data_IF_448669804564
#
_entry.id   IF_448669804564
#
_cell.length_a   1.000
_cell.length_b   1.000
_cell.length_c   1.000
_cell.angle_alpha   90.00
_cell.angle_beta   90.00
_cell.angle_gamma   90.00
#
_symmetry.space_group_name_H-M   'P 1'
#
loop_
_entity.id
_entity.type
_entity.pdbx_description
1 polymer ?
#
# COMPACT_ATOMS: atom_id res chain seq x y z
N UNK A 1 -71.08 -4.20 5.78
CA UNK A 1 -72.73 -3.66 5.65
C UNK A 1 -72.56 -2.60 6.94
N UNK A 2 -72.36 -1.38 6.48
CA UNK A 2 -72.51 -0.06 7.40
C UNK A 2 -71.49 0.22 8.91
N UNK A 3 -70.60 1.44 8.21
CA UNK A 3 -70.60 2.86 8.67
C UNK A 3 -70.95 3.32 9.70
N UNK A 4 -69.92 3.57 10.77
CA UNK A 4 -70.37 4.71 10.78
C UNK A 4 -69.35 5.77 11.92
N UNK A 5 -68.62 6.73 11.01
CA UNK A 5 -67.76 7.79 11.63
C UNK A 5 -68.28 8.90 12.03
N UNK A 6 -68.28 8.90 13.08
CA UNK A 6 -68.35 10.47 13.63
C UNK A 6 -67.70 11.29 13.65
N UNK A 7 -67.39 12.43 12.70
CA UNK A 7 -66.58 13.79 13.22
C UNK A 7 -67.26 14.23 14.04
N UNK A 8 -66.98 15.39 14.86
CA UNK A 8 -67.06 15.92 16.00
C UNK A 8 -66.13 17.42 15.92
N UNK A 9 -66.74 18.48 15.23
CA UNK A 9 -66.58 19.68 14.81
C UNK A 9 -66.51 20.13 16.20
N UNK A 10 -65.43 20.86 16.51
CA UNK A 10 -65.15 21.82 17.79
C UNK A 10 -64.68 23.63 17.04
N UNK A 11 -65.39 24.52 16.75
CA UNK A 11 -65.30 25.77 16.88
C UNK A 11 -64.53 26.43 17.05
N UNK A 12 -63.31 27.24 17.00
CA UNK A 12 -62.79 28.55 17.08
C UNK A 12 -63.87 29.65 17.90
N UNK A 13 -63.01 30.08 19.38
CA UNK A 13 -63.17 31.49 19.75
C UNK A 13 -62.02 32.33 19.73
N UNK A 14 -62.23 33.27 18.89
CA UNK A 14 -61.31 34.44 19.04
C UNK A 14 -61.01 35.07 20.06
N UNK A 15 -60.24 35.60 20.63
CA UNK A 15 -59.67 36.62 21.71
C UNK A 15 -58.69 37.39 21.08
N UNK A 16 -59.25 38.45 21.06
CA UNK A 16 -57.86 39.38 20.07
C UNK A 16 -57.62 40.41 21.70
N UNK A 17 -56.20 40.93 21.94
CA UNK A 17 -55.74 42.00 22.72
C UNK A 17 -55.01 42.93 21.63
N UNK A 18 -54.74 44.05 22.05
CA UNK A 18 -54.00 44.55 21.18
C UNK A 18 -52.66 45.48 21.44
N UNK A 19 -51.64 45.89 20.26
CA UNK A 19 -50.60 46.31 20.07
C UNK A 19 -49.69 46.74 20.78
N UNK A 20 -48.28 46.43 21.16
CA UNK A 20 -47.33 47.37 21.10
C UNK A 20 -46.22 47.44 19.68
N UNK A 21 -45.88 48.64 18.88
CA UNK A 21 -45.50 48.59 18.07
C UNK A 21 -44.08 48.16 17.83
N UNK A 22 -44.26 47.97 16.36
CA UNK A 22 -42.49 47.72 15.70
C UNK A 22 -41.21 48.05 16.05
N UNK A 23 -40.46 47.10 15.16
CA UNK A 23 -39.61 47.48 13.68
C UNK A 23 -38.77 45.82 12.93
N UNK A 24 -39.07 46.27 11.66
CA UNK A 24 -38.62 45.24 10.86
C UNK A 24 -37.35 45.08 11.07
N UNK A 25 -36.68 44.17 10.45
CA UNK A 25 -35.60 43.62 9.36
C UNK A 25 -34.28 43.93 10.46
N UNK A 26 -33.25 42.75 10.63
CA UNK A 26 -32.43 42.06 9.22
C UNK A 26 -32.29 40.42 9.85
N UNK A 27 -32.94 39.81 8.91
CA UNK A 27 -32.14 38.46 8.88
C UNK A 27 -30.36 38.56 9.24
N UNK A 28 -29.58 38.93 10.28
CA UNK A 28 -28.02 38.24 10.13
C UNK A 28 -28.32 36.98 10.16
N UNK A 29 -27.97 36.40 8.75
CA UNK A 29 -27.31 35.15 8.47
C UNK A 29 -26.37 34.99 9.38
N UNK A 30 -26.20 34.00 9.74
CA UNK A 30 -25.20 33.65 10.89
C UNK A 30 -24.14 32.86 10.24
N UNK A 31 -22.73 33.80 10.00
CA UNK A 31 -21.65 33.30 9.38
C UNK A 31 -21.38 31.55 9.21
N UNK A 32 -21.73 30.93 8.74
CA UNK A 32 -21.66 29.65 8.26
C UNK A 32 -19.93 29.30 8.76
N UNK A 33 -19.76 29.21 10.19
CA UNK A 33 -17.84 28.97 10.13
C UNK A 33 -17.84 28.01 9.15
N UNK A 34 -16.67 28.50 8.65
CA UNK A 34 -15.74 28.01 7.13
C UNK A 34 -15.05 27.26 8.08
N UNK A 35 -15.64 25.50 8.16
CA UNK A 35 -14.99 24.70 8.73
C UNK A 35 -13.41 25.02 7.92
N UNK A 36 -12.43 25.04 8.76
CA UNK A 36 -10.91 24.72 8.04
C UNK A 36 -11.40 23.44 6.80
N UNK A 37 -11.80 23.17 5.97
CA UNK A 37 -11.66 22.37 4.98
C UNK A 37 -9.82 21.89 5.08
N UNK A 38 -9.83 20.77 5.89
CA UNK A 38 -8.35 20.26 5.50
C UNK A 38 -8.31 20.02 3.83
N UNK A 39 -7.69 20.62 3.57
CA UNK A 39 -7.43 21.11 2.14
C UNK A 39 -5.88 20.42 1.40
N UNK A 40 -6.17 19.30 0.98
CA UNK A 40 -4.27 18.77 0.26
C UNK A 40 -4.86 19.19 -1.13
N UNK A 41 -3.31 20.26 -1.45
CA UNK A 41 -3.37 20.45 -2.66
C UNK A 41 -2.26 20.20 -3.64
N UNK A 42 -2.34 18.74 -3.52
CA UNK A 42 -1.15 18.06 -3.87
C UNK A 42 -1.57 17.56 -5.77
N UNK A 43 -1.31 16.95 -6.21
CA UNK A 43 -1.80 16.26 -7.63
C UNK A 43 -1.97 15.13 -7.62
N UNK A 44 -2.56 14.33 -6.07
CA UNK A 44 -3.12 13.07 -5.64
C UNK A 44 -4.83 13.25 -6.03
N UNK A 45 -5.76 12.23 -6.17
CA UNK A 45 -6.79 12.17 -5.70
C UNK A 45 -6.80 11.28 -4.46
N UNK A 46 -7.88 12.11 -3.84
CA UNK A 46 -8.32 11.70 -2.68
C UNK A 46 -9.68 11.33 -2.54
N UNK A 47 -9.40 9.98 -1.52
CA UNK A 47 -10.54 9.19 -0.83
C UNK A 47 -11.16 8.59 0.39
N UNK A 48 -12.20 8.99 1.09
CA UNK A 48 -12.53 9.05 2.40
C UNK A 48 -12.90 7.88 2.72
N UNK A 49 -12.64 6.76 4.03
CA UNK A 49 -13.44 5.98 4.47
C UNK A 49 -12.98 4.34 3.89
N UNK A 50 -13.77 3.54 4.25
CA UNK A 50 -13.75 2.38 3.92
C UNK A 50 -14.10 1.78 2.19
N UNK A 51 -13.47 1.21 1.84
CA UNK A 51 -13.57 0.73 0.44
C UNK A 51 -14.45 -0.32 0.46
N UNK A 52 -15.08 -0.74 -0.62
CA UNK A 52 -15.85 -1.93 -1.38
C UNK A 52 -15.42 -3.11 -1.09
N UNK A 53 -15.33 -4.40 -0.65
CA UNK A 53 -14.88 -5.39 -1.01
C UNK A 53 -15.05 -5.95 -1.81
N UNK A 54 -14.04 -6.29 -2.76
CA UNK A 54 -13.93 -7.21 -3.98
C UNK A 54 -13.56 -8.61 -4.00
N UNK A 55 -12.48 -8.72 -2.84
CA UNK A 55 -12.20 -9.84 -2.80
C UNK A 55 -11.72 -10.01 -1.47
N UNK A 56 -12.61 -11.25 -0.82
CA UNK A 56 -11.87 -11.10 1.03
C UNK A 56 -10.63 -11.91 1.00
N UNK A 57 -9.96 -12.79 0.37
CA UNK A 57 -8.58 -12.76 0.36
C UNK A 57 -8.41 -13.15 -0.42
N UNK A 58 -6.91 -13.19 -1.27
CA UNK A 58 -6.10 -13.52 -2.48
C UNK A 58 -5.45 -14.84 -1.62
N UNK A 59 -5.43 -15.19 -0.38
CA UNK A 59 -4.86 -16.52 -0.21
C UNK A 59 -5.52 -17.21 1.07
N UNK A 60 -5.24 -18.58 1.58
CA UNK A 60 -5.99 -19.02 2.32
C UNK A 60 -4.84 -19.68 3.28
N UNK A 61 -3.97 -18.91 4.29
CA UNK A 61 -2.75 -19.69 5.12
C UNK A 61 -3.33 -20.08 6.46
N UNK A 62 -3.47 -21.25 7.14
CA UNK A 62 -3.71 -21.25 8.36
C UNK A 62 -2.72 -21.29 9.12
N UNK A 63 -1.78 -20.72 9.06
CA UNK A 63 -0.60 -20.40 10.05
C UNK A 63 -1.17 -19.30 10.87
N UNK A 64 -0.61 -19.53 11.77
CA UNK A 64 -0.78 -18.14 13.14
C UNK A 64 -0.27 -17.08 13.12
N UNK A 65 -1.18 -16.10 13.06
CA UNK A 65 -0.41 -14.66 12.53
C UNK A 65 -0.91 -14.66 11.00
N UNK A 66 -1.24 -15.26 10.23
CA UNK A 66 -1.58 -15.06 9.00
C UNK A 66 -3.29 -14.18 8.90
N UNK A 67 -2.57 -12.43 8.34
CA UNK A 67 -3.88 -11.82 8.01
C UNK A 67 -4.27 -12.09 6.81
N UNK A 68 -5.52 -11.45 6.31
CA UNK A 68 -6.44 -11.62 5.70
C UNK A 68 -5.88 -10.60 4.51
N UNK A 69 -5.62 -11.00 3.58
CA UNK A 69 -5.27 -10.27 1.80
C UNK A 69 -6.37 -9.69 0.81
N UNK A 70 -7.32 -9.13 1.54
CA UNK A 70 -8.22 -8.48 0.46
C UNK A 70 -8.18 -7.54 -0.18
N UNK A 71 -8.69 -7.51 -1.03
CA UNK A 71 -8.84 -6.31 -2.03
C UNK A 71 -10.02 -5.38 -2.42
N UNK A 72 -10.24 -3.98 -2.31
CA UNK A 72 -11.21 -3.71 -2.25
C UNK A 72 -11.10 -2.40 -3.61
N UNK A 73 -12.43 -1.48 -3.47
CA UNK A 73 -12.61 -0.39 -4.66
C UNK A 73 -13.09 0.18 -3.74
N UNK A 74 -12.41 1.44 -4.34
CA UNK A 74 -12.99 3.12 -3.62
C UNK A 74 -12.89 4.16 -4.49
N UNK A 75 -14.27 5.30 -4.56
CA UNK A 75 -14.15 5.97 -5.77
C UNK A 75 -14.01 7.43 -4.64
N UNK A 76 -13.46 8.29 -5.59
CA UNK A 76 -12.67 9.41 -5.32
C UNK A 76 -14.24 10.49 -5.78
N UNK A 77 -14.07 11.99 -5.18
CA UNK A 77 -15.30 12.69 -5.36
C UNK A 77 -15.48 13.15 -6.63
N UNK A 78 -14.21 12.94 -7.45
CA UNK A 78 -15.18 12.60 -9.43
C UNK A 78 -15.75 11.40 -9.55
N UNK A 79 -15.91 10.54 -9.05
CA UNK A 79 -16.21 9.17 -9.74
C UNK A 79 -15.13 8.22 -9.91
N UNK A 80 -13.86 8.80 -9.98
CA UNK A 80 -12.39 7.59 -10.46
C UNK A 80 -13.00 6.55 -9.47
N UNK A 81 -12.69 5.66 -9.71
CA UNK A 81 -12.46 4.10 -9.08
C UNK A 81 -10.94 3.76 -9.04
N UNK A 82 -10.60 3.33 -7.72
CA UNK A 82 -9.44 3.07 -7.19
C UNK A 82 -9.11 1.85 -6.64
N UNK A 83 -8.44 0.58 -6.80
CA UNK A 83 -8.00 -0.72 -6.60
C UNK A 83 -7.07 -0.39 -4.84
N UNK A 84 -7.50 -1.07 -4.01
CA UNK A 84 -7.13 -1.12 -3.00
C UNK A 84 -6.15 -2.30 -2.04
N UNK A 85 -5.66 -2.72 -1.77
CA UNK A 85 -4.18 -1.49 -1.00
C UNK A 85 -3.36 -0.80 -3.16
N UNK A 86 -3.95 -1.86 -4.02
CA UNK A 86 -3.42 -1.46 -5.21
C UNK A 86 -3.67 -2.75 -5.98
N UNK A 87 -3.78 -2.43 -7.41
CA UNK A 87 -4.01 -3.06 -8.23
C UNK A 87 -2.75 -4.20 -8.66
N UNK A 88 -2.92 -5.60 -8.48
CA UNK A 88 -1.67 -6.88 -8.61
C UNK A 88 -2.40 -7.72 -9.55
N UNK A 89 -1.15 -8.59 -9.67
CA UNK A 89 -1.02 -10.01 -10.38
C UNK A 89 -0.63 -11.27 -10.04
N UNK A 90 -1.44 -10.85 -8.48
CA UNK A 90 -1.40 -12.73 -7.92
C UNK A 90 -1.74 -13.08 -8.19
N UNK A 91 -2.93 -13.23 -9.13
CA UNK A 91 -3.20 -14.38 -9.47
C UNK A 91 -3.13 -14.70 -10.91
N UNK A 92 -2.38 -14.04 -11.24
CA UNK A 92 -2.13 -13.84 -13.02
C UNK A 92 -0.57 -14.55 -13.31
N UNK A 93 0.30 -14.48 -12.28
CA UNK A 93 1.33 -14.67 -12.47
C UNK A 93 2.27 -15.73 -11.67
N UNK A 94 3.36 -16.76 -11.93
CA UNK A 94 3.92 -16.97 -11.66
C UNK A 94 4.29 -16.65 -10.14
N UNK A 95 4.88 -17.70 -8.92
CA UNK A 95 4.92 -17.53 -7.79
C UNK A 95 6.28 -17.39 -7.51
N UNK A 96 7.27 -16.83 -7.32
CA UNK A 96 8.78 -16.65 -6.63
C UNK A 96 9.05 -17.60 -5.52
N UNK A 97 9.82 -18.81 -5.90
CA UNK A 97 10.03 -19.61 -5.42
C UNK A 97 10.14 -19.61 -3.71
N UNK A 98 9.85 -19.99 -3.15
CA UNK A 98 9.91 -20.00 -1.11
C UNK A 98 11.51 -20.27 -0.86
N UNK A 99 12.07 -19.38 -0.77
CA UNK A 99 13.31 -19.59 0.50
C UNK A 99 12.23 -20.09 2.13
N UNK A 100 11.52 -19.20 2.23
CA UNK A 100 10.97 -19.60 3.70
C UNK A 100 9.87 -19.39 3.35
N UNK A 101 8.68 -20.20 3.89
CA UNK A 101 7.03 -19.89 3.58
C UNK A 101 6.44 -21.10 4.11
N UNK A 102 5.96 -20.38 5.40
CA UNK A 102 4.92 -21.13 6.83
C UNK A 102 3.87 -21.67 6.12
N UNK A 103 3.36 -20.73 4.83
CA UNK A 103 1.81 -21.50 4.61
C UNK A 103 2.17 -22.60 3.59
N UNK A 104 3.10 -23.01 2.86
CA UNK A 104 3.52 -24.29 2.24
C UNK A 104 4.25 -25.02 2.37
N UNK A 105 4.56 -25.00 4.30
CA UNK A 105 5.78 -25.67 5.22
C UNK A 105 6.98 -25.47 4.49
N UNK A 106 7.51 -24.44 4.02
CA UNK A 106 8.71 -24.57 3.66
C UNK A 106 9.64 -23.41 4.64
N UNK A 107 9.96 -24.40 5.58
CA UNK A 107 10.75 -23.28 7.17
C UNK A 107 12.06 -23.85 6.99
N UNK A 108 13.34 -23.73 6.34
CA UNK A 108 14.45 -24.02 6.51
C UNK A 108 14.88 -23.18 7.10
N UNK A 109 15.95 -23.52 8.18
CA UNK A 109 16.99 -22.70 9.08
C UNK A 109 17.94 -21.86 8.52
N UNK A 110 18.02 -22.31 6.95
CA UNK A 110 19.46 -21.43 6.68
C UNK A 110 19.70 -22.24 5.14
N UNK A 111 20.14 -21.56 3.69
CA UNK A 111 20.06 -21.81 2.62
C UNK A 111 20.75 -23.21 2.43
N UNK A 112 21.16 -24.01 3.10
CA UNK A 112 22.04 -25.64 2.91
C UNK A 112 20.78 -26.01 2.85
N UNK A 113 19.38 -25.79 3.31
CA UNK A 113 18.63 -26.61 3.07
C UNK A 113 17.72 -26.55 1.98
N UNK A 114 18.03 -25.42 1.23
CA UNK A 114 17.66 -24.85 -0.28
C UNK A 114 17.68 -25.83 -1.12
N UNK A 115 17.18 -26.75 -2.00
CA UNK A 115 18.09 -27.72 -3.41
C UNK A 115 17.65 -26.44 -4.37
N UNK A 116 18.49 -26.21 -4.53
CA UNK A 116 19.23 -24.53 -5.82
C UNK A 116 18.83 -25.17 -7.39
N UNK A 117 19.19 -26.22 -7.09
CA UNK A 117 18.79 -26.54 -8.95
C UNK A 117 16.73 -26.75 -9.09
N UNK A 118 16.03 -27.24 -8.16
CA UNK A 118 15.01 -26.62 -8.41
C UNK A 118 14.13 -25.39 -8.69
N UNK A 119 14.57 -24.28 -8.36
CA UNK A 119 14.90 -23.17 -8.88
C UNK A 119 14.37 -22.71 -10.45
N UNK A 120 13.23 -22.41 -11.22
CA UNK A 120 13.13 -22.79 -12.51
C UNK A 120 13.98 -20.93 -12.64
N UNK A 121 14.21 -21.00 -14.09
CA UNK A 121 15.23 -20.42 -14.59
C UNK A 121 14.17 -19.41 -15.67
N UNK A 122 13.98 -17.85 -15.41
CA UNK A 122 13.10 -17.45 -16.47
C UNK A 122 13.98 -16.86 -17.33
N UNK A 123 13.60 -17.34 -18.88
CA UNK A 123 14.35 -16.83 -19.82
C UNK A 123 13.82 -15.49 -20.53
N UNK A 124 14.77 -14.08 -20.48
CA UNK A 124 14.80 -13.13 -20.96
C UNK A 124 15.21 -12.93 -22.16
N UNK A 125 16.50 -12.89 -22.14
CA UNK A 125 17.65 -13.23 -23.10
C UNK A 125 18.20 -14.48 -23.49
N UNK A 126 17.80 -15.11 -25.07
CA UNK A 126 18.91 -16.68 -24.79
C UNK A 126 20.30 -16.36 -24.31
N UNK A 127 20.84 -15.65 -24.74
CA UNK A 127 22.75 -15.01 -24.92
C UNK A 127 22.69 -14.42 -23.42
N UNK A 128 21.96 -13.90 -22.51
CA UNK A 128 22.56 -13.62 -21.31
C UNK A 128 23.02 -14.30 -20.21
N UNK A 129 23.05 -14.00 -18.99
CA UNK A 129 23.55 -14.64 -18.01
C UNK A 129 22.39 -15.00 -17.08
N UNK A 130 22.64 -16.23 -16.36
CA UNK A 130 21.75 -16.54 -14.98
C UNK A 130 22.09 -15.46 -13.55
N UNK A 131 21.44 -14.57 -13.47
CA UNK A 131 21.30 -14.18 -12.23
C UNK A 131 20.52 -14.30 -11.38
N UNK A 132 20.76 -14.43 -9.90
CA UNK A 132 20.01 -15.46 -8.85
C UNK A 132 20.02 -13.74 -7.94
N UNK A 133 18.42 -13.92 -7.86
CA UNK A 133 18.18 -12.90 -6.83
C UNK A 133 17.52 -13.23 -5.91
N UNK A 134 17.50 -12.80 -4.42
CA UNK A 134 17.06 -13.29 -3.07
C UNK A 134 16.38 -12.04 -2.68
N UNK A 135 15.08 -12.37 -2.44
CA UNK A 135 14.20 -10.92 -2.14
C UNK A 135 13.33 -11.26 -0.35
N UNK A 136 13.18 -10.30 -0.31
CA UNK A 136 12.20 -10.36 1.12
C UNK A 136 11.45 -9.36 1.17
N UNK A 137 10.13 -8.92 1.00
CA UNK A 137 9.47 -7.96 1.59
C UNK A 137 8.35 -7.46 2.52
N UNK A 138 8.18 -6.78 3.14
CA UNK A 138 7.23 -6.22 3.97
C UNK A 138 6.11 -5.67 3.46
N UNK A 139 5.19 -5.58 2.64
CA UNK A 139 4.95 -7.79 2.60
C UNK A 139 4.91 -7.74 0.98
N UNK A 140 4.48 -7.05 -0.08
CA UNK A 140 4.04 -8.13 -1.18
C UNK A 140 5.26 -7.24 -2.18
N UNK A 141 5.88 -8.24 -3.31
CA UNK A 141 6.45 -7.25 -4.65
C UNK A 141 5.77 -8.25 -5.41
N UNK A 142 6.27 -7.74 -7.03
CA UNK A 142 6.11 -8.33 -8.12
C UNK A 142 7.31 -7.37 -8.61
N UNK A 143 7.88 -8.56 -9.28
CA UNK A 143 9.30 -8.73 -10.38
C UNK A 143 8.97 -8.49 -11.74
N UNK A 144 9.55 -7.60 -12.45
CA UNK A 144 9.92 -7.30 -13.84
C UNK A 144 11.20 -7.04 -14.12
N UNK A 145 11.76 -7.65 -14.70
CA UNK A 145 12.80 -7.55 -15.79
C UNK A 145 12.81 -7.23 -17.08
N UNK A 146 13.68 -6.36 -17.73
CA UNK A 146 13.23 -5.34 -18.79
C UNK A 146 11.15 -5.27 -19.34
N UNK A 147 10.85 -4.90 -18.25
CA UNK A 147 9.45 -4.92 -18.49
C UNK A 147 8.69 -5.83 -17.80
N UNK A 148 9.43 -7.47 -18.53
CA UNK A 148 8.56 -8.52 -18.34
C UNK A 148 8.17 -9.08 -16.68
N UNK A 149 7.10 -8.99 -16.30
CA UNK A 149 6.69 -9.22 -14.90
C UNK A 149 6.84 -11.57 -14.96
N UNK A 150 7.62 -11.42 -14.22
CA UNK A 150 8.11 -13.31 -13.85
C UNK A 150 8.02 -13.67 -12.57
N UNK A 151 7.96 -12.51 -11.62
CA UNK A 151 7.51 -13.45 -10.36
C UNK A 151 6.38 -12.43 -9.53
N UNK A 152 5.69 -13.04 -8.82
CA UNK A 152 4.90 -12.13 -7.40
C UNK A 152 5.61 -12.89 -6.39
N UNK A 153 5.27 -12.50 -5.26
CA UNK A 153 5.66 -12.79 -3.89
C UNK A 153 4.16 -13.98 -3.67
N UNK A 154 4.00 -15.40 -3.09
CA UNK A 154 4.07 -15.80 -2.71
C UNK A 154 2.69 -15.69 -1.51
N UNK A 155 3.24 -14.55 -0.85
CA UNK A 155 2.24 -14.44 0.36
C UNK A 155 2.02 -12.89 0.36
N UNK A 156 0.78 -12.36 0.21
CA UNK A 156 0.47 -10.66 0.26
C UNK A 156 0.78 -10.13 1.29
N UNK A 157 0.28 -10.80 2.46
CA UNK A 157 0.36 -10.00 3.62
C UNK A 157 1.40 -10.73 4.75
N UNK A 158 0.37 -11.52 5.39
CA UNK A 158 1.34 -12.39 6.74
C UNK A 158 0.77 -13.92 6.38
N UNK A 159 1.98 -14.88 7.12
CA UNK A 159 2.84 -14.67 7.40
C UNK A 159 3.79 -14.16 6.82
N UNK A 160 5.24 -14.07 7.30
CA UNK A 160 6.46 -13.08 6.16
C UNK A 160 6.70 -13.97 5.97
N UNK A 161 7.67 -14.08 4.37
CA UNK A 161 8.32 -14.73 3.84
C UNK A 161 9.45 -14.62 3.26
N UNK A 162 10.44 -15.10 2.43
CA UNK A 162 11.45 -14.97 1.92
C UNK A 162 11.59 -15.82 0.33
N UNK A 163 12.22 -15.26 -0.63
CA UNK A 163 12.11 -15.71 -1.85
C UNK A 163 13.05 -15.49 -2.94
N UNK A 164 13.15 -16.62 -3.63
CA UNK A 164 14.50 -16.50 -4.46
C UNK A 164 13.89 -16.77 -5.94
N UNK A 165 14.84 -16.39 -6.68
CA UNK A 165 13.94 -16.19 -8.10
C UNK A 165 15.67 -16.00 -9.53
N UNK A 166 15.52 -17.41 -10.06
CA UNK A 166 16.65 -16.87 -11.07
C UNK A 166 15.92 -16.38 -12.67
N UNK A 167 16.86 -15.92 -13.38
CA UNK A 167 16.33 -15.18 -14.59
C UNK A 167 17.64 -15.03 -15.33
N UNK A 168 17.43 -15.28 -16.94
CA UNK A 168 18.43 -15.12 -17.50
C UNK A 168 18.61 -13.86 -18.44
N UNK A 169 19.61 -13.31 -18.40
CA UNK A 169 19.37 -11.57 -18.72
C UNK A 169 20.67 -11.33 -19.40
N UNK A 170 20.86 -10.43 -20.58
CA UNK A 170 22.07 -9.66 -20.81
C UNK A 170 21.69 -8.48 -20.49
N UNK A 171 23.00 -7.66 -19.99
CA UNK A 171 23.20 -6.35 -19.68
C UNK A 171 23.72 -5.51 -20.74
N UNK A 172 23.18 -4.07 -20.91
CA UNK A 172 22.13 -3.60 -19.38
C UNK A 172 20.93 -4.21 -19.31
N UNK A 173 20.41 -4.13 -18.09
CA UNK A 173 18.98 -4.43 -17.77
C UNK A 173 18.85 -3.84 -16.65
N UNK A 174 17.46 -3.70 -16.68
CA UNK A 174 16.33 -2.70 -15.69
C UNK A 174 15.77 -3.50 -14.90
N UNK A 175 15.44 -3.65 -13.75
CA UNK A 175 15.04 -4.06 -12.40
C UNK A 175 13.97 -3.36 -12.28
N UNK A 176 12.30 -3.36 -11.91
CA UNK A 176 11.46 -2.83 -11.53
C UNK A 176 10.59 -3.75 -10.63
N UNK A 177 10.50 -3.00 -9.45
CA UNK A 177 9.96 -4.07 -8.16
C UNK A 177 8.74 -3.19 -8.01
N UNK A 178 7.31 -3.95 -7.83
CA UNK A 178 6.13 -3.21 -7.49
C UNK A 178 6.00 -3.48 -6.01
N UNK A 179 5.81 -2.94 -5.14
CA UNK A 179 5.52 -3.27 -3.75
C UNK A 179 4.51 -2.96 -2.92
N UNK A 180 3.62 -3.56 -2.36
CA UNK A 180 2.53 -2.98 -1.60
C UNK A 180 2.61 -3.44 -0.26
N UNK A 181 2.35 -2.60 0.65
CA UNK A 181 2.29 -2.69 2.05
C UNK A 181 0.43 -3.07 2.11
N UNK A 182 0.09 -4.57 2.69
CA UNK A 182 -1.11 -4.89 2.66
C UNK A 182 -2.16 -4.52 4.04
N UNK A 183 -3.23 -4.17 3.58
CA UNK A 183 -3.94 -3.50 4.25
C UNK A 183 -5.32 -4.37 5.47
N UNK A 184 -5.78 -4.13 5.98
CA UNK A 184 -6.56 -5.14 6.77
C UNK A 184 -7.92 -4.13 6.55
N UNK A 185 -8.13 -2.67 6.66
CA UNK A 185 -8.87 -1.90 6.35
C UNK A 185 -9.08 -1.13 5.24
N UNK A 186 -9.55 -1.94 4.45
CA UNK A 186 -9.37 -1.09 3.11
C UNK A 186 -10.15 -0.09 2.71
N UNK A 187 -8.82 0.52 1.87
CA UNK A 187 -8.81 2.17 1.76
C UNK A 187 -8.30 3.07 2.77
N UNK A 188 -8.13 2.62 3.98
CA UNK A 188 -7.43 2.92 5.24
C UNK A 188 -5.81 2.75 5.68
N UNK A 189 -5.08 2.03 4.45
CA UNK A 189 -4.18 1.89 4.83
C UNK A 189 -3.12 0.91 6.69
N UNK A 190 -4.28 0.34 7.35
CA UNK A 190 -4.23 0.00 8.80
C UNK A 190 -4.70 -1.09 8.84
N UNK A 191 -4.28 -1.51 10.05
CA UNK A 191 -4.00 -2.95 10.74
C UNK A 191 -4.52 -2.97 11.95
N UNK A 192 -5.19 -4.14 12.58
CA UNK A 192 -4.98 -4.32 14.00
C UNK A 192 -3.94 -4.17 14.37
N UNK A 193 -3.20 -3.51 15.14
CA UNK A 193 -2.26 -4.05 15.75
C UNK A 193 -1.50 -2.81 17.08
N UNK A 194 -0.44 -3.42 17.92
CA UNK A 194 0.30 -2.54 18.89
C UNK A 194 -0.87 -1.76 19.52
N UNK A 195 -2.64 -2.91 20.07
CA UNK A 195 -3.19 -2.39 21.09
C UNK A 195 -4.02 -1.72 20.09
N UNK A 196 -3.95 -1.40 18.99
CA UNK A 196 -5.18 -0.39 18.54
C UNK A 196 -5.73 -1.03 16.74
N UNK A 197 -6.67 -0.45 17.31
CA UNK A 197 -7.83 -1.29 15.87
C UNK A 197 -7.40 -0.24 14.29
N UNK A 198 -6.84 0.99 14.14
CA UNK A 198 -6.18 1.11 12.99
C UNK A 198 -5.27 1.79 13.13
N UNK A 199 -4.24 1.27 13.46
CA UNK A 199 -2.77 0.91 13.32
C UNK A 199 -2.17 1.23 12.20
N UNK A 200 -1.17 2.58 11.45
CA UNK A 200 -0.24 1.88 10.15
C UNK A 200 0.30 1.01 9.97
N UNK A 201 0.37 0.16 8.97
CA UNK A 201 1.04 -1.05 8.55
C UNK A 201 2.68 -0.39 8.62
N UNK A 202 3.83 -0.80 8.21
CA UNK A 202 5.02 -0.57 7.43
C UNK A 202 5.50 -1.68 6.90
N UNK A 203 5.93 -0.69 5.28
CA UNK A 203 6.38 -1.27 4.27
C UNK A 203 8.33 -1.83 4.04
N UNK A 204 8.65 -2.52 3.39
CA UNK A 204 9.98 -2.74 2.94
C UNK A 204 9.95 -3.49 2.37
N UNK A 205 10.80 -3.20 1.52
CA UNK A 205 11.81 -4.12 0.44
C UNK A 205 13.47 -4.13 0.62
N UNK A 206 13.74 -5.72 0.38
CA UNK A 206 15.14 -5.84 0.43
C UNK A 206 15.62 -6.71 -0.20
N UNK A 207 16.72 -6.52 -1.35
CA UNK A 207 17.07 -7.80 -2.01
C UNK A 207 18.77 -7.74 -2.81
N UNK A 208 19.17 -8.68 -2.83
CA UNK A 208 20.04 -9.05 -3.52
C UNK A 208 20.92 -9.88 -5.11
N UNK A 209 21.35 -9.81 -5.63
CA UNK A 209 21.54 -10.34 -6.78
C UNK A 209 23.18 -10.66 -7.25
N UNK A 210 22.84 -12.02 -7.90
CA UNK A 210 24.09 -12.46 -7.82
C UNK A 210 25.64 -11.91 -9.13
N UNK A 211 24.90 -10.90 -9.56
CA UNK A 211 25.47 -10.15 -10.51
C UNK A 211 26.62 -8.75 -9.82
N UNK A 212 26.00 -8.89 -8.15
CA UNK A 212 26.46 -7.95 -7.07
C UNK A 212 25.29 -7.09 -7.05
N UNK A 213 24.42 -6.42 -7.89
CA UNK A 213 23.12 -5.72 -7.29
C UNK A 213 22.51 -5.90 -6.23
N UNK A 214 22.68 -4.78 -5.52
CA UNK A 214 22.02 -4.61 -4.10
C UNK A 214 20.59 -3.89 -4.07
N UNK A 215 19.48 -3.51 -3.65
CA UNK A 215 19.04 -2.82 -2.90
C UNK A 215 19.89 -1.37 -1.98
N UNK A 216 19.61 -0.20 -2.64
CA UNK A 216 20.52 0.66 -1.45
C UNK A 216 19.78 2.08 -2.21
N UNK A 217 20.15 3.17 -1.77
CA UNK A 217 19.39 4.50 -2.37
C UNK A 217 20.07 4.78 -3.36
N UNK A 218 20.32 4.01 -4.29
CA UNK A 218 20.45 4.52 -5.54
C UNK A 218 19.52 3.96 -6.49
N UNK A 219 18.82 3.35 -5.91
CA UNK A 219 17.25 2.85 -6.49
C UNK A 219 16.46 4.06 -6.38
N UNK A 220 15.45 4.20 -7.62
CA UNK A 220 14.69 5.19 -7.72
C UNK A 220 13.02 4.30 -6.86
N UNK A 221 12.36 5.33 -6.11
CA UNK A 221 11.10 4.85 -5.77
C UNK A 221 10.27 5.91 -5.60
N UNK A 222 9.04 5.91 -6.14
CA UNK A 222 7.98 6.33 -6.07
C UNK A 222 6.80 5.47 -5.78
N UNK A 223 6.03 6.62 -4.94
CA UNK A 223 4.80 5.93 -4.10
C UNK A 223 3.40 6.19 -4.98
N UNK A 224 2.78 5.42 -4.63
CA UNK A 224 1.61 5.60 -5.59
C UNK A 224 0.23 5.57 -4.81
N UNK A 225 0.20 5.30 -3.22
CA UNK A 225 -1.19 5.00 -2.33
C UNK A 225 -0.21 5.59 -1.20
N UNK A 226 -1.11 6.50 -0.81
CA UNK A 226 -0.45 6.84 0.75
C UNK A 226 -1.62 6.81 2.15
N UNK A 227 -1.89 6.26 2.84
CA UNK A 227 -3.06 5.86 3.95
C UNK A 227 -2.19 5.49 5.18
N UNK A 228 -3.08 5.51 6.25
CA UNK A 228 -4.47 6.14 7.08
C UNK A 228 -3.46 7.71 6.57
N UNK A 229 -4.23 8.71 5.81
CA UNK A 229 -4.21 10.42 6.54
C UNK A 229 -5.67 11.22 7.50
N UNK A 230 -5.36 11.55 8.62
CA UNK A 230 -5.80 11.85 9.70
C UNK A 230 -6.39 13.31 8.87
N UNK A 231 -5.21 14.29 8.82
CA UNK A 231 -5.61 15.35 8.18
C UNK A 231 -4.89 15.53 6.79
N UNK A 232 -5.15 16.21 5.82
CA UNK A 232 -4.93 16.26 4.43
C UNK A 232 -3.92 17.53 4.66
N UNK A 233 -4.26 18.15 5.53
CA UNK A 233 -2.97 19.51 5.56
C UNK A 233 -1.50 19.02 5.65
N UNK A 234 -1.22 17.85 6.28
CA UNK A 234 0.23 17.25 6.66
C UNK A 234 0.94 17.00 5.54
N UNK A 235 0.39 16.75 4.57
CA UNK A 235 0.23 16.28 3.00
C UNK A 235 1.20 17.44 2.35
N UNK A 236 2.51 17.45 1.25
CA UNK A 236 3.02 18.28 0.26
C UNK A 236 3.65 17.19 -0.81
N UNK A 237 3.83 17.94 -1.64
CA UNK A 237 4.45 17.72 -2.90
C UNK A 237 5.74 19.05 -3.13
N UNK A 238 6.65 18.49 -3.49
CA UNK A 238 8.32 18.60 -4.32
C UNK A 238 8.40 18.35 -5.45
N UNK A 239 8.21 18.57 -6.75
CA UNK A 239 8.52 18.12 -7.61
C UNK A 239 7.25 16.21 -7.77
N UNK A 240 8.61 15.29 -8.22
CA UNK A 240 7.90 13.96 -8.07
C UNK A 240 7.97 13.80 -6.52
N UNK A 241 8.10 14.49 -5.25
CA UNK A 241 8.47 13.58 -4.42
C UNK A 241 6.86 14.33 -3.39
N UNK A 242 6.39 13.32 -3.33
CA UNK A 242 4.91 12.99 -2.31
C UNK A 242 5.00 12.99 -1.08
N UNK A 243 5.30 13.45 0.18
CA UNK A 243 5.88 14.32 1.41
C UNK A 243 4.65 14.01 2.32
N UNK A 244 4.96 13.04 3.49
CA UNK A 244 4.15 12.68 4.09
C UNK A 244 4.55 12.84 5.83
N UNK A 245 6.02 12.86 5.84
CA UNK A 245 6.86 13.56 7.20
C UNK A 245 6.38 14.21 8.44
N UNK A 246 5.26 14.98 8.14
CA UNK A 246 4.13 15.44 9.14
C UNK A 246 3.20 15.19 9.32
N UNK A 247 2.61 13.99 8.70
CA UNK A 247 1.28 13.25 9.29
C UNK A 247 1.55 12.65 9.94
N UNK A 248 0.55 12.11 10.82
CA UNK A 248 0.79 11.12 12.11
C UNK A 248 0.93 9.82 11.48
N UNK A 249 2.03 9.20 12.71
CA UNK A 249 1.75 7.68 12.08
C UNK A 249 1.37 6.89 13.59
N UNK A 250 0.36 7.73 14.44
CA UNK A 250 -0.17 6.75 15.29
C UNK A 250 -1.26 6.21 15.67
N UNK A 251 -1.17 4.66 15.63
CA UNK A 251 -2.05 3.85 15.54
C UNK A 251 -3.66 4.77 16.49
N UNK A 252 -4.43 4.61 16.29
CA UNK A 252 -6.38 4.90 17.05
C UNK A 252 -7.13 3.89 16.85
N UNK A 253 -8.15 3.95 18.10
CA UNK A 253 -9.09 3.04 17.97
C UNK A 253 -10.16 3.13 16.94
N UNK A 254 -10.30 4.44 16.70
CA UNK A 254 -11.23 4.44 14.80
C UNK A 254 -10.84 5.50 13.98
N UNK A 255 -10.16 4.65 12.85
CA UNK A 255 -10.16 5.75 11.90
C UNK A 255 -10.67 5.39 10.33
N UNK A 256 -11.62 5.14 10.65
CA UNK A 256 -12.70 4.74 9.97
C UNK A 256 -13.37 5.72 8.81
N UNK A 257 -13.39 7.28 9.19
CA UNK A 257 -13.23 8.49 8.38
C UNK A 257 -11.86 9.31 7.95
N UNK A 258 -10.60 8.51 8.09
CA UNK A 258 -9.32 8.58 7.45
C UNK A 258 -9.25 8.79 6.26
N UNK A 259 -8.26 9.58 5.55
CA UNK A 259 -8.39 9.32 3.85
C UNK A 259 -7.03 8.70 3.36
N UNK A 260 -7.32 8.12 2.00
CA UNK A 260 -6.26 7.94 1.14
C UNK A 260 -5.57 8.93 -0.01
N UNK A 261 -4.74 8.60 -0.58
CA UNK A 261 -4.16 9.50 -1.37
C UNK A 261 -3.71 8.93 -2.78
N UNK A 262 -4.76 8.67 -3.55
CA UNK A 262 -3.98 8.11 -5.00
C UNK A 262 -3.09 8.77 -5.94
N UNK A 263 -2.64 8.07 -6.88
CA UNK A 263 -1.90 8.59 -8.23
C UNK A 263 -1.79 7.41 -9.25
N UNK A 264 -1.98 7.79 -10.23
CA UNK A 264 -1.95 6.87 -11.40
C UNK A 264 -0.50 5.95 -11.60
N UNK A 265 -0.29 5.05 -11.64
CA UNK A 265 0.47 4.22 -12.30
C UNK A 265 0.64 4.45 -14.04
N UNK A 266 1.80 4.94 -14.52
CA UNK A 266 2.34 5.27 -15.67
C UNK A 266 2.11 3.80 -16.40
N UNK A 267 1.44 3.54 -17.53
CA UNK A 267 0.93 2.58 -18.29
C UNK A 267 2.98 1.81 -18.74
N UNK A 268 3.85 2.66 -18.95
CA UNK A 268 4.79 2.06 -18.73
C UNK A 268 5.76 2.10 -18.07
N UNK A 269 5.88 2.42 -16.55
CA UNK A 269 6.53 2.36 -15.90
C UNK A 269 7.41 1.42 -15.31
N UNK A 270 7.08 -0.17 -15.97
CA UNK A 270 7.65 -1.11 -16.12
C UNK A 270 8.73 -1.54 -17.30
N UNK A 271 8.43 -1.24 -18.13
CA UNK A 271 9.68 -0.61 -19.02
C UNK A 271 11.12 -0.37 -19.40
N UNK A 272 11.86 -0.90 -19.98
CA UNK A 272 12.93 -0.57 -20.02
C UNK A 272 13.13 0.50 -21.01
N UNK A 273 12.41 1.37 -21.18
CA UNK A 273 12.50 2.88 -22.04
C UNK A 273 12.20 3.81 -21.14
N UNK A 274 11.60 3.51 -19.84
CA UNK A 274 10.34 4.85 -18.82
C UNK A 274 11.64 5.31 -18.25
N UNK A 275 11.34 6.38 -18.46
CA UNK A 275 12.16 7.64 -17.69
C UNK A 275 11.81 8.16 -16.35
N UNK A 276 12.65 7.26 -15.65
CA UNK A 276 12.68 7.79 -13.91
C UNK A 276 13.45 9.04 -13.66
N UNK A 277 14.12 9.98 -14.56
CA UNK A 277 15.25 10.71 -14.19
C UNK A 277 14.23 11.54 -13.04
N UNK A 278 12.86 11.98 -12.86
CA UNK A 278 12.63 13.06 -12.14
C UNK A 278 12.25 12.20 -10.97
N UNK A 279 11.93 10.52 -10.95
CA UNK A 279 11.63 10.09 -9.09
C UNK A 279 12.78 10.19 -8.29
N UNK A 280 12.10 10.43 -7.24
CA UNK A 280 13.34 10.13 -5.96
C UNK A 280 14.22 8.87 -5.82
N UNK A 281 15.16 8.95 -5.38
CA UNK A 281 16.15 8.12 -4.93
C UNK A 281 14.86 7.41 -4.15
N UNK A 282 15.31 6.42 -3.17
CA UNK A 282 14.65 5.56 -2.69
C UNK A 282 15.19 6.04 -0.95
N UNK A 283 14.45 5.79 -0.22
CA UNK A 283 14.79 5.73 1.02
C UNK A 283 15.44 4.53 1.80
N UNK A 284 16.42 4.61 2.32
CA UNK A 284 16.94 3.02 3.15
C UNK A 284 16.32 3.16 4.49
N UNK A 285 16.14 2.34 4.69
CA UNK A 285 16.05 2.06 6.08
C UNK A 285 16.13 0.56 7.17
N UNK A 286 16.23 1.02 8.73
CA UNK A 286 17.28 -0.33 9.09
C UNK A 286 16.13 -1.22 9.67
N UNK A 287 16.84 -2.63 9.90
CA UNK A 287 15.93 -3.61 10.22
C UNK A 287 15.28 -3.38 11.56
N UNK A 288 15.73 -2.38 12.73
CA UNK A 288 15.07 -2.53 13.50
C UNK A 288 13.66 -1.58 13.09
N UNK A 289 13.62 -0.41 12.21
CA UNK A 289 12.60 0.13 11.80
C UNK A 289 11.28 -0.51 10.60
N UNK A 290 12.75 -1.79 10.48
CA UNK A 290 11.22 -2.50 9.33
C UNK A 290 10.73 -3.20 10.57
N UNK A 291 11.48 -3.65 11.40
CA UNK A 291 11.23 -4.94 12.55
C UNK A 291 11.14 -6.21 12.07
N UNK A 292 12.16 -6.52 11.53
CA UNK A 292 12.08 -8.03 11.27
C UNK A 292 13.37 -8.50 12.03
N UNK A 293 14.01 -8.24 13.10
CA UNK A 293 14.86 -8.91 13.83
C UNK A 293 14.12 -10.52 14.49
N UNK A 294 12.64 -10.43 14.93
CA UNK A 294 12.42 -11.74 15.05
C UNK A 294 11.70 -12.37 13.86
N UNK A 295 11.56 -12.27 12.69
CA UNK A 295 11.28 -12.65 11.03
C UNK A 295 12.17 -13.57 10.86
N UNK A 296 12.00 -15.45 11.31
CA UNK A 296 12.84 -16.66 10.87
C UNK A 296 12.89 -16.08 9.31
N UNK A 297 12.01 -15.88 8.76
CA UNK A 297 11.89 -15.46 6.93
C UNK A 297 13.02 -14.60 6.38
N UNK A 298 12.97 -13.85 7.49
CA UNK A 298 14.60 -12.34 6.85
C UNK A 298 15.94 -13.28 8.08
N UNK A 299 15.69 -13.50 9.18
CA UNK A 299 16.77 -14.09 9.83
C UNK A 299 17.54 -15.45 9.56
N UNK A 300 16.96 -16.17 9.19
CA UNK A 300 17.51 -17.46 8.38
C UNK A 300 18.54 -17.63 7.36
N UNK A 301 18.30 -16.28 6.61
CA UNK A 301 18.89 -16.00 5.13
C UNK A 301 19.18 -14.52 5.58
N UNK A 302 19.72 -13.89 6.57
CA UNK A 302 20.19 -12.43 6.46
C UNK A 302 21.62 -12.29 5.92
N UNK A 303 22.82 -13.37 5.70
CA UNK A 303 23.59 -13.37 4.86
C UNK A 303 23.48 -13.22 3.25
N UNK A 304 22.47 -12.99 2.93
CA UNK A 304 21.69 -13.17 1.40
C UNK A 304 21.62 -11.27 1.57
N UNK A 305 20.88 -10.83 2.45
CA UNK A 305 20.49 -9.44 2.31
C UNK A 305 21.15 -8.31 2.91
N UNK A 306 20.62 -8.13 4.30
CA UNK A 306 22.06 -7.22 5.08
C UNK A 306 23.80 -7.75 5.28
N UNK A 307 23.23 -8.91 5.16
CA UNK A 307 24.94 -9.92 5.30
C UNK A 307 26.04 -9.86 3.99
N UNK A 308 24.88 -9.13 2.93
CA UNK A 308 25.42 -8.81 1.17
C UNK A 308 26.16 -7.67 1.31
N UNK A 309 25.24 -6.17 2.37
CA UNK A 309 25.30 -4.80 1.92
C UNK A 309 24.37 -4.19 1.45
N UNK A 310 22.79 -5.09 1.29
CA UNK A 310 21.98 -4.58 0.83
C UNK A 310 21.13 -3.93 1.96
N UNK A 311 20.17 -2.86 1.42
CA UNK A 311 19.79 -2.09 2.86
C UNK A 311 18.30 -2.39 2.30
N UNK A 312 17.47 -2.32 2.93
CA UNK A 312 15.63 -1.73 3.20
C UNK A 312 15.68 -0.76 2.76
N UNK A 313 14.72 -0.99 1.57
CA UNK A 313 14.50 0.55 0.63
C UNK A 313 13.05 0.64 0.43
N UNK A 314 12.13 1.56 0.48
CA UNK A 314 11.41 2.18 0.15
C UNK A 314 10.95 3.70 -0.21
N UNK A 315 9.65 4.34 -0.63
CA UNK A 315 9.96 5.99 -0.97
C UNK A 315 9.66 5.98 0.10
N UNK A 316 9.54 7.66 0.54
CA UNK A 316 9.73 8.90 1.29
C UNK A 316 8.95 8.60 2.81
N UNK A 317 8.11 7.49 2.33
CA UNK A 317 7.63 7.21 4.27
C UNK A 317 7.48 5.84 4.05
N UNK A 318 7.82 4.61 4.74
CA UNK A 318 7.60 3.21 4.98
C UNK A 318 6.46 2.96 5.81
N UNK A 319 5.69 3.74 6.26
CA UNK A 319 4.66 3.54 7.31
C UNK A 319 2.96 3.99 6.63
N UNK A 320 3.17 5.22 5.79
CA UNK A 320 2.27 5.36 5.09
C UNK A 320 2.00 5.36 3.89
N UNK A 321 3.03 5.20 2.78
CA UNK A 321 3.26 4.75 1.41
C UNK A 321 3.02 3.07 1.33
N UNK A 322 1.76 2.69 0.81
CA UNK A 322 1.11 1.24 0.92
C UNK A 322 1.27 0.84 -0.32
N UNK A 323 1.38 1.44 -1.72
CA UNK A 323 1.79 1.07 -3.16
C UNK A 323 3.13 2.25 -3.89
N UNK A 324 4.24 1.12 -3.86
CA UNK A 324 5.19 1.80 -4.24
C UNK A 324 5.71 1.11 -5.17
N UNK A 325 6.84 1.57 -6.41
CA UNK A 325 7.56 1.00 -7.38
C UNK A 325 8.82 1.57 -7.16
N UNK A 326 9.77 0.87 -6.87
CA UNK A 326 11.42 1.02 -7.22
C UNK A 326 11.58 0.56 -8.31
N UNK A 327 12.84 1.00 -9.07
CA UNK A 327 13.79 0.83 -9.97
C UNK A 327 15.27 0.85 -10.41
N UNK A 328 15.43 0.25 -10.78
CA UNK A 328 17.27 0.10 -11.14
C UNK A 328 17.66 -0.09 -12.15
N UNK A 329 18.61 0.30 -12.95
CA UNK A 329 19.48 -0.46 -14.29
C UNK A 329 20.53 -0.27 -14.16
N UNK A 330 20.66 -1.57 -14.10
CA UNK A 330 22.20 -2.72 -14.10
C UNK A 330 22.94 -2.56 -15.22
N UNK A 331 23.98 -2.01 -14.98
CA UNK A 331 25.31 -1.79 -16.78
C UNK A 331 25.40 -3.61 -16.03
#
# INVERSE_FOLDING_TARGET
MKNNILFLFLLITIISCKEKNAKSSTNESIPKETTNEKIYNGTGNVTQGLAETQIKSLISCNQGGSRISGVGEIKDDLGNSWTVPGINHFNETTKASDLYNECNSITPNNLSEIDMNSVPVFEIDSDGEIITGYLFADNYFELYINGKLIAVDPIPFTPFNSNIVKFKVKKPYTIAVKLIDWEEHLGLGSENNRGKDFHPGDGGFIASFSDGTITNSKWKAQTFYTAPISDLSCLSEIGEKRISSNCSTDGVDNGTAFYGIHWKIPENSFDVTFNDSQWPNATTYTEDEIGVNNKKAYMNFIEKFSGKGAEFIWSTNVVLDNEVIVRYKVE
#
